data_IF_967691235823
#
_entry.id   IF_967691235823
#
_cell.length_a   1.000
_cell.length_b   1.000
_cell.length_c   1.000
_cell.angle_alpha   90.00
_cell.angle_beta   90.00
_cell.angle_gamma   90.00
#
_symmetry.space_group_name_H-M   'P 1'
#
loop_
_entity.id
_entity.type
_entity.pdbx_description
1 polymer ?
#
# COMPACT_ATOMS: atom_id res chain seq x y z
N UNK A 1 -0.53 10.41 -2.58
CA UNK A 1 -0.78 9.28 -2.84
C UNK A 1 -1.89 9.36 -4.02
N UNK A 2 -2.08 7.87 -4.02
CA UNK A 2 -3.14 7.28 -5.56
C UNK A 2 -2.47 7.86 -6.73
N UNK A 3 -1.09 8.44 -7.03
CA UNK A 3 -0.36 8.92 -8.15
C UNK A 3 -0.75 7.59 -9.42
N UNK A 4 -0.58 6.34 -9.06
CA UNK A 4 -0.74 4.64 -10.21
C UNK A 4 -2.05 5.01 -10.52
N UNK A 5 -3.01 5.12 -9.73
CA UNK A 5 -4.79 5.16 -10.16
C UNK A 5 -5.17 6.32 -10.94
N UNK A 6 -4.92 7.56 -9.65
CA UNK A 6 -5.67 8.77 -10.28
C UNK A 6 -5.08 9.54 -11.58
N UNK A 7 -3.87 9.06 -11.67
CA UNK A 7 -2.78 9.65 -12.68
C UNK A 7 -3.04 8.61 -13.75
N UNK A 8 -4.19 8.90 -15.23
CA UNK A 8 -4.54 7.90 -15.85
C UNK A 8 -4.79 8.09 -17.04
N UNK A 9 -4.00 8.19 -18.02
CA UNK A 9 -3.99 8.19 -19.33
C UNK A 9 -3.51 7.58 -20.45
N UNK A 10 -5.26 5.89 -21.03
CA UNK A 10 -4.90 5.01 -21.89
C UNK A 10 -3.87 5.63 -23.33
N UNK A 11 -3.13 4.46 -23.78
CA UNK A 11 -2.82 4.63 -24.73
C UNK A 11 -3.87 4.60 -25.97
N UNK A 12 -4.77 4.45 -27.01
CA UNK A 12 -5.36 4.53 -27.84
C UNK A 12 -6.62 3.54 -27.32
N UNK A 13 -6.89 3.55 -26.28
CA UNK A 13 -8.02 2.27 -25.51
C UNK A 13 -8.81 3.27 -24.69
N UNK A 14 -9.64 2.64 -24.46
CA UNK A 14 -10.39 3.63 -23.43
C UNK A 14 -10.25 3.56 -21.56
N UNK A 15 -10.89 4.37 -20.89
CA UNK A 15 -10.18 4.00 -19.76
C UNK A 15 -11.34 2.75 -18.90
N UNK A 16 -12.18 2.04 -19.62
CA UNK A 16 -12.96 0.75 -19.40
C UNK A 16 -12.27 0.03 -19.71
N UNK A 17 -11.64 -0.31 -21.38
CA UNK A 17 -10.76 -1.35 -21.50
C UNK A 17 -9.77 -1.39 -20.59
N UNK A 18 -8.69 -0.76 -19.92
CA UNK A 18 -7.93 -0.20 -19.10
C UNK A 18 -8.05 -0.53 -18.03
N UNK A 19 -9.75 -0.15 -17.15
CA UNK A 19 -10.16 -1.08 -16.20
C UNK A 19 -9.75 -2.56 -16.26
N UNK A 20 -10.38 -2.87 -16.76
CA UNK A 20 -10.96 -4.54 -17.51
C UNK A 20 -9.72 -4.82 -17.36
N UNK A 21 -8.70 -4.53 -17.80
CA UNK A 21 -7.57 -5.32 -18.11
C UNK A 21 -6.38 -5.69 -16.58
N UNK A 22 -6.66 -4.69 -16.19
CA UNK A 22 -6.07 -4.09 -14.36
C UNK A 22 -7.06 -5.13 -14.00
N UNK A 23 -8.34 -5.04 -13.79
CA UNK A 23 -8.98 -6.46 -12.41
C UNK A 23 -8.76 -7.50 -13.58
N UNK A 24 -8.81 -8.31 -14.60
CA UNK A 24 -8.56 -9.65 -14.81
C UNK A 24 -6.88 -10.14 -14.16
N UNK A 25 -5.94 -8.80 -14.40
CA UNK A 25 -4.89 -9.38 -14.16
C UNK A 25 -4.77 -9.20 -12.66
N UNK A 26 -5.32 -8.75 -11.35
CA UNK A 26 -5.65 -8.45 -10.26
C UNK A 26 -6.25 -10.52 -10.00
N UNK A 27 -7.25 -10.62 -10.44
CA UNK A 27 -7.84 -11.78 -10.28
C UNK A 27 -7.12 -12.91 -10.91
N UNK A 28 -5.85 -12.80 -11.52
CA UNK A 28 -4.83 -13.83 -12.22
C UNK A 28 -3.76 -13.99 -11.26
N UNK A 29 -3.42 -13.38 -10.31
CA UNK A 29 -2.85 -13.10 -9.32
C UNK A 29 -1.05 -12.68 -9.74
N UNK A 30 -1.40 -11.88 -10.72
CA UNK A 30 -0.22 -11.23 -11.25
C UNK A 30 0.11 -10.65 -10.39
N UNK A 31 1.85 -10.69 -10.03
CA UNK A 31 2.35 -9.83 -9.32
C UNK A 31 2.55 -8.03 -9.75
N UNK A 32 3.20 -7.38 -8.49
CA UNK A 32 2.91 -6.09 -8.73
C UNK A 32 3.65 -5.57 -9.55
N UNK A 33 4.69 -5.92 -10.05
CA UNK A 33 5.60 -5.99 -11.29
C UNK A 33 5.40 -6.38 -12.77
N UNK A 34 4.75 -7.78 -12.60
CA UNK A 34 3.68 -7.49 -13.57
C UNK A 34 2.77 -6.93 -14.04
N UNK A 35 1.66 -6.69 -13.00
CA UNK A 35 1.04 -5.86 -13.34
C UNK A 35 0.86 -4.56 -13.42
N UNK A 36 2.33 -3.74 -13.19
CA UNK A 36 2.88 -2.68 -13.80
C UNK A 36 3.63 -2.84 -14.73
N UNK A 37 3.73 -3.90 -15.58
CA UNK A 37 4.75 -3.63 -17.06
C UNK A 37 3.28 -3.32 -18.02
N UNK A 38 2.71 -4.28 -17.88
CA UNK A 38 1.47 -4.41 -18.51
C UNK A 38 0.32 -2.48 -18.93
N UNK A 39 0.27 -2.05 -17.52
CA UNK A 39 -0.07 -1.08 -17.30
C UNK A 39 0.55 0.23 -17.76
N UNK A 40 2.20 0.32 -18.03
CA UNK A 40 3.25 1.26 -18.18
C UNK A 40 2.86 1.00 -19.60
N UNK A 41 2.93 -0.20 -20.68
CA UNK A 41 2.69 0.20 -22.09
C UNK A 41 1.05 -0.26 -22.50
N UNK A 42 0.52 0.19 -21.81
CA UNK A 42 -1.53 0.63 -22.20
C UNK A 42 -1.29 2.15 -21.30
N UNK A 43 -0.81 2.92 -21.51
CA UNK A 43 -0.29 4.43 -21.16
C UNK A 43 0.10 5.69 -21.62
N UNK A 44 0.02 6.65 -21.95
CA UNK A 44 0.46 7.85 -22.81
C UNK A 44 2.07 8.18 -21.87
N UNK A 45 1.88 7.76 -20.50
CA UNK A 45 2.34 8.59 -19.16
C UNK A 45 3.15 8.13 -18.13
N UNK A 46 2.99 6.55 -18.25
CA UNK A 46 3.53 5.73 -17.33
C UNK A 46 4.34 5.26 -17.85
N UNK A 47 5.68 4.70 -16.88
CA UNK A 47 6.88 4.29 -17.87
C UNK A 47 7.78 5.28 -18.32
N UNK A 48 8.09 6.81 -17.77
CA UNK A 48 8.86 7.72 -18.11
C UNK A 48 8.40 8.77 -19.24
N UNK A 49 7.42 8.36 -19.74
CA UNK A 49 6.61 8.74 -20.44
C UNK A 49 6.13 10.30 -20.30
N UNK A 50 5.94 10.52 -19.48
CA UNK A 50 5.26 11.76 -18.88
C UNK A 50 6.38 12.73 -19.35
N UNK A 51 7.54 12.61 -19.02
CA UNK A 51 8.66 13.16 -19.27
C UNK A 51 9.65 13.22 -20.50
N UNK A 52 9.61 12.36 -21.21
CA UNK A 52 9.89 11.50 -22.40
C UNK A 52 10.27 12.82 -23.47
N UNK A 53 9.50 13.85 -23.81
CA UNK A 53 9.91 14.73 -24.82
C UNK A 53 9.89 16.35 -23.88
N UNK A 54 10.57 16.21 -22.80
CA UNK A 54 10.93 17.14 -22.10
C UNK A 54 12.53 17.90 -22.59
N UNK A 55 12.27 19.22 -23.16
CA UNK A 55 13.67 20.12 -23.69
C UNK A 55 14.02 20.71 -22.70
N UNK A 56 13.62 20.55 -21.36
CA UNK A 56 14.35 21.53 -19.77
C UNK A 56 14.66 20.00 -19.04
N UNK A 57 15.79 21.19 -18.54
CA UNK A 57 16.19 19.75 -17.30
C UNK A 57 14.98 19.89 -16.34
N UNK A 58 14.78 19.03 -15.86
CA UNK A 58 13.82 18.20 -14.24
C UNK A 58 14.20 17.70 -13.22
N UNK A 59 13.25 17.95 -12.29
CA UNK A 59 13.36 17.48 -10.88
C UNK A 59 12.48 17.08 -10.47
N UNK A 60 12.24 15.96 -10.44
CA UNK A 60 10.63 15.03 -9.83
C UNK A 60 11.59 15.20 -8.29
N UNK A 61 10.22 15.66 -7.47
CA UNK A 61 10.21 15.26 -6.19
C UNK A 61 8.84 14.21 -5.81
N UNK A 62 9.02 13.12 -5.45
CA UNK A 62 8.82 11.72 -5.29
C UNK A 62 7.83 11.59 -3.32
N UNK A 63 6.67 11.12 -3.66
CA UNK A 63 6.53 11.12 -2.13
C UNK A 63 6.37 9.46 -2.12
N UNK A 64 6.98 8.17 -1.24
CA UNK A 64 7.07 7.13 -1.91
C UNK A 64 5.73 6.06 -1.14
N UNK A 65 4.80 6.18 -1.35
CA UNK A 65 4.15 4.67 -1.02
C UNK A 65 4.35 3.12 -0.96
N UNK A 66 5.93 3.13 -1.72
CA UNK A 66 6.18 1.84 -2.31
C UNK A 66 7.09 1.12 -1.44
N UNK A 67 7.26 0.15 -0.96
CA UNK A 67 8.41 -1.19 -0.10
C UNK A 67 9.79 -0.77 -0.86
N UNK A 68 10.68 -0.22 -0.11
CA UNK A 68 11.82 0.14 -0.83
C UNK A 68 12.03 1.18 -1.79
N UNK A 69 11.11 2.17 -1.82
CA UNK A 69 11.09 3.35 -2.64
C UNK A 69 11.60 2.77 -3.92
N UNK A 70 11.09 1.97 -4.88
CA UNK A 70 10.93 1.95 -5.94
C UNK A 70 10.83 2.99 -6.65
N UNK A 71 11.34 3.62 -7.32
CA UNK A 71 10.64 4.78 -8.10
C UNK A 71 9.88 4.20 -9.85
N UNK A 72 10.75 2.82 -10.22
CA UNK A 72 9.76 2.43 -10.79
C UNK A 72 8.48 2.11 -11.02
N UNK A 73 7.98 1.85 -9.78
CA UNK A 73 6.67 1.37 -8.96
C UNK A 73 5.79 2.68 -8.60
N UNK A 74 6.75 3.81 -8.32
CA UNK A 74 5.39 4.67 -7.30
C UNK A 74 5.06 5.62 -8.98
N UNK A 75 3.66 5.12 -8.38
CA UNK A 75 3.04 5.86 -9.73
C UNK A 75 2.87 5.52 -10.88
N UNK A 76 3.60 3.71 -10.95
CA UNK A 76 3.95 3.23 -12.14
C UNK A 76 5.00 3.98 -12.87
N UNK A 77 5.86 4.02 -12.46
CA UNK A 77 6.94 5.44 -13.01
C UNK A 77 7.09 6.65 -14.06
N UNK A 78 5.88 7.37 -13.68
CA UNK A 78 5.77 8.48 -14.81
C UNK A 78 6.68 8.97 -14.83
N UNK A 79 7.78 8.84 -14.25
CA UNK A 79 8.88 10.35 -14.55
C UNK A 79 10.26 9.33 -14.39
N UNK A 80 10.07 8.38 -13.84
CA UNK A 80 11.51 7.10 -14.11
C UNK A 80 11.62 6.06 -15.43
N UNK A 81 12.70 5.94 -15.63
CA UNK A 81 12.64 4.63 -16.77
C UNK A 81 11.71 3.16 -16.38
N UNK A 82 11.93 2.46 -17.81
CA UNK A 82 11.10 1.30 -17.73
C UNK A 82 12.19 -0.26 -18.63
N UNK A 83 12.26 -0.63 -17.23
CA UNK A 83 13.06 -1.76 -17.93
C UNK A 83 12.46 -2.96 -18.95
N UNK A 84 11.22 -3.16 -18.63
CA UNK A 84 10.21 -3.71 -19.48
C UNK A 84 9.87 -3.54 -20.42
N UNK A 85 9.25 -4.16 -21.32
CA UNK A 85 8.94 -4.45 -23.21
C UNK A 85 7.65 -4.35 -23.25
N UNK A 86 7.27 -5.02 -24.43
CA UNK A 86 5.77 -4.43 -25.43
C UNK A 86 6.46 -6.44 -25.37
N UNK A 87 7.07 -6.80 -25.36
CA UNK A 87 7.40 -8.49 -25.30
C UNK A 87 6.87 -9.57 -24.00
N UNK A 88 7.00 -8.36 -22.90
CA UNK A 88 7.14 -8.56 -21.73
C UNK A 88 6.19 -8.77 -21.22
N UNK A 89 4.84 -7.57 -21.13
CA UNK A 89 4.09 -7.23 -21.33
C UNK A 89 2.69 -8.33 -22.20
N UNK A 90 3.80 -8.64 -23.52
CA UNK A 90 2.57 -9.98 -24.25
C UNK A 90 2.87 -11.19 -23.09
N UNK A 91 3.68 -11.27 -22.71
CA UNK A 91 4.14 -13.06 -22.15
C UNK A 91 3.53 -12.88 -20.96
N UNK A 92 2.90 -11.80 -20.19
CA UNK A 92 2.38 -11.82 -19.36
C UNK A 92 0.82 -11.54 -19.30
N UNK A 93 0.57 -11.47 -20.78
CA UNK A 93 -1.38 -11.65 -21.27
C UNK A 93 -1.31 -13.26 -21.39
N UNK A 94 -0.06 -13.87 -22.05
CA UNK A 94 0.34 -15.12 -22.39
C UNK A 94 0.09 -15.85 -20.74
N UNK A 95 0.89 -16.01 -20.03
CA UNK A 95 0.86 -16.80 -18.87
C UNK A 95 0.06 -16.45 -17.98
N UNK A 96 -1.06 -15.66 -18.17
CA UNK A 96 -2.30 -15.79 -17.18
C UNK A 96 -3.71 -15.75 -18.49
N UNK A 97 -3.25 -16.37 -19.67
CA UNK A 97 -4.44 -16.86 -20.54
C UNK A 97 -5.33 -15.69 -21.15
N UNK A 98 -4.82 -14.26 -20.39
CA UNK A 98 -5.57 -13.26 -20.34
C UNK A 98 -6.35 -13.02 -22.29
N UNK A 99 -5.92 -13.44 -22.99
CA UNK A 99 -5.98 -12.90 -24.41
C UNK A 99 -7.62 -12.89 -25.07
N UNK A 100 -8.10 -13.93 -24.32
CA UNK A 100 -9.10 -14.09 -25.08
C UNK A 100 -10.43 -13.05 -24.22
N UNK A 101 -9.57 -12.79 -23.35
CA UNK A 101 -10.73 -12.20 -22.32
C UNK A 101 -10.62 -10.26 -21.93
N UNK A 102 -9.70 -10.22 -22.90
CA UNK A 102 -9.10 -8.53 -22.53
C UNK A 102 -9.90 -7.93 -24.27
N UNK A 103 -10.15 -6.70 -24.29
CA UNK A 103 -10.39 -6.14 -25.40
C UNK A 103 -8.95 -6.21 -26.92
N UNK A 104 -10.00 -6.22 -27.91
CA UNK A 104 -8.80 -6.30 -28.88
C UNK A 104 -7.95 -5.32 -29.28
N UNK A 105 -8.33 -4.16 -29.00
CA UNK A 105 -7.55 -2.97 -28.85
C UNK A 105 -6.58 -2.71 -28.11
N UNK A 106 -6.74 -3.75 -26.91
CA UNK A 106 -5.40 -3.99 -25.98
C UNK A 106 -4.00 -5.08 -26.86
N UNK A 107 -5.07 -6.03 -27.22
CA UNK A 107 -3.97 -6.50 -27.70
C UNK A 107 -3.62 -6.03 -29.56
N UNK A 108 -3.86 -5.34 -29.53
CA UNK A 108 -3.56 -4.44 -30.80
C UNK A 108 -2.32 -3.58 -30.75
N UNK A 109 -2.51 -2.92 -29.36
CA UNK A 109 -1.03 -1.73 -28.91
C UNK A 109 -0.30 -2.76 -28.02
N UNK A 110 -0.55 -3.77 -27.60
CA UNK A 110 0.63 -4.59 -27.34
C UNK A 110 1.36 -5.52 -28.48
N UNK A 111 0.83 -5.88 -29.27
CA UNK A 111 1.12 -6.70 -30.63
C UNK A 111 1.89 -5.43 -31.96
N UNK A 112 1.50 -4.22 -31.95
CA UNK A 112 2.25 -3.04 -32.65
C UNK A 112 3.33 -2.58 -32.23
N UNK A 113 3.57 -2.53 -30.37
CA UNK A 113 4.41 -2.79 -29.67
C UNK A 113 5.66 -3.99 -30.19
N UNK A 114 5.05 -5.30 -30.17
CA UNK A 114 6.31 -6.40 -30.39
C UNK A 114 7.13 -5.89 -31.70
N UNK A 115 6.07 -5.75 -32.78
CA UNK A 115 6.23 -5.88 -33.98
C UNK A 115 7.21 -4.07 -34.48
N UNK A 116 7.51 -3.34 -33.48
CA UNK A 116 8.04 -2.17 -33.66
C UNK A 116 7.49 -1.15 -34.39
N UNK A 117 6.03 -1.24 -34.39
CA UNK A 117 5.22 0.09 -34.45
C UNK A 117 4.88 0.71 -33.73
N UNK A 118 5.36 0.76 -33.07
CA UNK A 118 5.19 1.51 -31.29
C UNK A 118 6.29 1.66 -30.43
N UNK A 119 6.98 3.10 -30.20
CA UNK A 119 8.05 3.03 -29.57
C UNK A 119 7.94 2.39 -27.85
N UNK A 120 9.00 1.69 -27.79
CA UNK A 120 9.12 1.43 -26.59
C UNK A 120 9.31 2.29 -25.32
N UNK A 121 8.85 2.01 -24.05
CA UNK A 121 9.03 3.09 -22.97
C UNK A 121 9.92 3.17 -22.83
N UNK A 122 10.46 4.62 -22.60
CA UNK A 122 12.02 5.26 -22.12
C UNK A 122 13.00 3.96 -21.09
N UNK A 123 14.19 3.62 -21.79
CA UNK A 123 14.90 3.39 -20.92
C UNK A 123 16.03 3.91 -19.86
N UNK A 124 16.01 5.35 -20.57
CA UNK A 124 16.84 6.31 -19.82
C UNK A 124 15.91 7.42 -18.74
N UNK A 125 16.38 7.59 -17.74
CA UNK A 125 15.69 8.62 -17.05
C UNK A 125 15.91 10.25 -17.66
N UNK A 126 14.61 10.57 -17.77
CA UNK A 126 15.07 12.36 -18.61
C UNK A 126 15.34 13.00 -17.24
N UNK A 127 15.02 12.90 -16.22
CA UNK A 127 15.30 14.10 -15.49
C UNK A 127 15.59 13.44 -13.95
N UNK A 128 16.43 13.87 -12.95
CA UNK A 128 16.18 13.35 -11.37
C UNK A 128 15.22 12.94 -10.68
N UNK A 129 14.92 11.87 -9.72
CA UNK A 129 13.88 11.33 -9.40
C UNK A 129 14.51 11.64 -7.69
N UNK A 130 14.08 12.18 -6.68
CA UNK A 130 14.51 12.53 -5.59
C UNK A 130 13.38 12.05 -4.28
N UNK A 131 13.45 10.93 -3.61
CA UNK A 131 12.71 10.48 -2.61
C UNK A 131 12.19 11.61 -1.49
N UNK A 132 11.68 12.48 -1.24
CA UNK A 132 11.58 13.31 0.01
C UNK A 132 10.46 13.60 0.59
N UNK A 133 9.70 12.08 0.76
CA UNK A 133 9.24 11.28 2.17
C UNK A 133 8.61 9.80 2.17
N UNK A 134 9.08 9.38 2.67
CA UNK A 134 8.67 7.71 2.77
C UNK A 134 8.53 7.62 4.48
N UNK A 135 7.97 6.17 4.40
CA UNK A 135 7.54 5.84 5.48
C UNK A 135 8.39 5.87 7.29
N UNK A 136 9.65 5.48 6.58
CA UNK A 136 11.10 5.26 7.18
C UNK A 136 10.90 6.80 8.04
N UNK A 137 10.42 7.86 7.06
CA UNK A 137 11.06 9.63 8.22
C UNK A 137 9.67 9.51 9.01
N UNK A 138 8.93 8.93 8.21
CA UNK A 138 7.44 9.07 9.35
C UNK A 138 7.77 8.25 11.23
N UNK A 139 8.79 7.23 10.98
CA UNK A 139 9.04 6.19 12.08
C UNK A 139 10.77 6.56 12.41
N UNK A 140 11.23 7.32 12.18
CA UNK A 140 12.51 8.85 12.19
C UNK A 140 11.93 9.27 13.30
N UNK A 141 11.08 10.32 12.93
CA UNK A 141 10.26 11.21 13.38
C UNK A 141 9.21 10.66 15.05
N UNK A 142 8.27 9.55 14.82
CA UNK A 142 8.15 8.84 16.23
C UNK A 142 9.24 7.96 16.76
N UNK A 143 10.59 7.66 16.66
CA UNK A 143 11.14 7.08 17.32
C UNK A 143 12.01 8.45 17.86
N UNK A 144 12.29 9.71 17.70
CA UNK A 144 12.46 10.85 18.33
C UNK A 144 12.00 11.48 18.86
N UNK A 145 10.70 11.58 19.21
CA UNK A 145 9.36 12.03 19.96
C UNK A 145 9.83 10.45 21.09
N UNK A 146 9.78 9.54 20.79
CA UNK A 146 9.67 8.13 22.07
C UNK A 146 10.64 8.30 23.22
N UNK A 147 12.00 8.60 22.37
CA UNK A 147 13.28 9.09 22.79
C UNK A 147 13.10 10.03 23.73
N UNK A 148 13.22 10.73 23.12
CA UNK A 148 12.90 12.34 23.71
C UNK A 148 11.81 12.15 25.21
N UNK A 149 11.06 11.25 25.56
CA UNK A 149 9.98 10.80 26.28
C UNK A 149 10.49 9.51 27.28
N UNK A 150 11.54 9.32 27.10
CA UNK A 150 12.33 8.30 27.82
C UNK A 150 11.80 6.94 27.58
N UNK A 151 11.23 6.54 26.36
CA UNK A 151 10.89 5.00 25.89
C UNK A 151 12.09 4.34 25.23
N UNK A 152 12.12 3.04 25.75
CA UNK A 152 13.28 2.72 25.18
C UNK A 152 12.40 2.01 23.52
N UNK A 153 13.01 2.33 22.33
CA UNK A 153 12.64 1.89 20.80
C UNK A 153 12.90 1.01 20.32
N UNK A 154 12.16 0.19 19.77
CA UNK A 154 12.13 -0.67 18.88
C UNK A 154 11.18 -0.24 17.41
N UNK A 155 12.25 -0.67 16.45
CA UNK A 155 11.24 -0.23 14.93
C UNK A 155 11.23 -1.61 14.00
N UNK A 156 9.60 -1.79 13.50
CA UNK A 156 9.52 -2.90 12.63
C UNK A 156 8.85 -2.49 11.66
N UNK A 157 9.26 -3.12 10.29
CA UNK A 157 8.28 -3.32 9.10
C UNK A 157 7.26 -4.39 9.26
N UNK A 158 6.04 -4.09 8.49
CA UNK A 158 5.03 -4.95 8.65
C UNK A 158 4.66 -4.77 7.13
N UNK A 159 5.02 -5.83 6.56
CA UNK A 159 4.55 -6.35 5.09
C UNK A 159 3.82 -7.97 5.55
N UNK A 160 3.09 -8.45 4.21
CA UNK A 160 2.44 -9.59 4.19
C UNK A 160 1.49 -9.55 4.63
N UNK A 161 0.73 -11.07 5.33
CA UNK A 161 -0.22 -11.17 5.50
C UNK A 161 -0.44 -10.51 7.27
N UNK A 162 -1.33 -9.80 7.74
CA UNK A 162 -1.66 -9.79 8.88
C UNK A 162 -1.87 -10.73 10.14
N UNK A 163 -1.80 -11.71 9.79
CA UNK A 163 -1.60 -13.16 11.16
C UNK A 163 -0.07 -13.26 11.21
N UNK A 164 0.93 -13.35 10.41
CA UNK A 164 2.38 -12.91 10.32
C UNK A 164 2.89 -12.00 10.96
N UNK A 165 2.34 -10.49 10.67
CA UNK A 165 2.45 -9.23 11.65
C UNK A 165 2.03 -9.40 12.93
N UNK A 166 1.25 -10.04 13.05
CA UNK A 166 0.61 -10.11 14.23
C UNK A 166 1.35 -10.95 15.04
N UNK A 167 1.87 -11.82 14.69
CA UNK A 167 2.84 -12.76 15.48
C UNK A 167 4.16 -12.45 15.52
N UNK A 168 4.87 -11.96 14.59
CA UNK A 168 6.01 -10.96 15.06
C UNK A 168 6.13 -9.52 15.33
N UNK A 169 5.18 -8.98 15.71
CA UNK A 169 4.76 -7.66 16.91
C UNK A 169 4.97 -8.84 18.16
N UNK A 170 3.53 -9.86 18.08
CA UNK A 170 3.57 -10.02 19.91
C UNK A 170 5.03 -10.50 19.77
N UNK A 171 5.65 -11.53 19.68
CA UNK A 171 7.61 -11.98 19.94
C UNK A 171 8.24 -10.45 20.17
N UNK A 172 7.97 -9.01 19.50
CA UNK A 172 8.63 -8.15 20.01
C UNK A 172 8.32 -7.57 21.43
N UNK A 173 6.99 -7.52 21.58
CA UNK A 173 6.38 -6.37 22.48
C UNK A 173 6.90 -7.22 24.05
N UNK A 174 7.44 -6.16 24.48
CA UNK A 174 8.48 -5.99 25.88
C UNK A 174 7.73 -6.05 26.52
N UNK A 175 8.03 -6.95 28.39
CA UNK A 175 7.24 -6.81 28.85
C UNK A 175 7.71 -5.69 30.29
N UNK A 176 8.81 -5.07 29.73
CA UNK A 176 9.66 -3.99 29.91
C UNK A 176 8.43 -2.50 30.15
N UNK A 177 8.70 -1.89 31.45
CA UNK A 177 7.96 -0.42 31.62
C UNK A 177 9.05 0.10 30.36
N UNK A 178 7.96 1.44 29.94
CA UNK A 178 8.45 2.44 28.95
C UNK A 178 9.45 1.92 27.47
N UNK A 179 8.89 0.84 27.30
CA UNK A 179 8.95 0.34 26.04
C UNK A 179 8.47 0.99 24.90
N UNK A 180 8.42 1.07 24.08
CA UNK A 180 7.98 1.33 22.62
C UNK A 180 8.31 1.00 21.45
N UNK A 181 7.15 0.22 20.91
CA UNK A 181 7.56 -0.80 19.79
C UNK A 181 6.83 0.05 18.33
N UNK A 182 7.52 0.94 17.60
CA UNK A 182 6.82 1.61 16.21
C UNK A 182 7.18 0.32 15.07
N UNK A 183 5.84 0.73 14.59
CA UNK A 183 5.09 -0.18 13.31
C UNK A 183 5.37 0.81 12.10
N UNK A 184 5.56 0.36 10.92
CA UNK A 184 5.66 1.41 9.92
C UNK A 184 5.58 0.07 8.83
N UNK A 185 4.25 0.44 7.57
CA UNK A 185 4.62 -0.58 6.58
C UNK A 185 3.30 -0.50 5.89
N UNK A 186 2.91 -2.12 5.35
CA UNK A 186 1.48 -2.30 4.84
C UNK A 186 1.01 -3.69 4.87
N UNK A 187 0.47 -4.02 5.95
CA UNK A 187 -0.14 -5.34 5.88
C UNK A 187 -0.83 -5.65 5.18
N UNK A 188 -1.25 -6.85 4.41
CA UNK A 188 -2.20 -7.30 3.81
C UNK A 188 -3.62 -7.88 4.58
N UNK A 189 -4.33 -7.38 4.72
CA UNK A 189 -5.93 -8.39 4.53
C UNK A 189 -6.93 -9.04 4.29
N UNK A 190 -7.25 -10.47 4.50
CA UNK A 190 -8.23 -11.32 3.50
C UNK A 190 -9.47 -10.72 4.07
N UNK A 191 -10.05 -10.13 3.44
CA UNK A 191 -11.53 -9.43 3.71
C UNK A 191 -12.49 -10.92 3.81
N UNK A 192 -13.14 -11.28 4.65
CA UNK A 192 -14.09 -12.60 5.47
C UNK A 192 -15.51 -12.55 5.22
N UNK A 193 -15.59 -11.03 5.45
CA UNK A 193 -17.43 -11.10 5.49
C UNK A 193 -17.77 -9.58 4.81
N UNK A 194 -18.82 -8.79 5.49
CA UNK A 194 -19.95 -7.69 4.69
C UNK A 194 -19.42 -6.47 5.95
N UNK A 195 -18.67 -6.94 6.88
CA UNK A 195 -18.32 -5.42 7.60
C UNK A 195 -17.48 -4.39 7.24
N UNK A 196 -17.15 -3.61 8.23
CA UNK A 196 -16.98 -2.33 7.68
C UNK A 196 -15.11 -2.31 8.93
N UNK A 197 -14.34 -1.67 8.05
CA UNK A 197 -13.18 -1.64 8.46
C UNK A 197 -11.73 -1.94 8.01
N UNK A 198 -10.41 -1.72 8.36
CA UNK A 198 -9.59 -2.03 6.83
C UNK A 198 -8.26 -2.72 8.01
N UNK A 199 -7.21 -2.91 7.51
CA UNK A 199 -5.94 -3.54 7.84
C UNK A 199 -5.51 -3.07 9.32
N UNK A 200 -5.58 -1.75 9.60
CA UNK A 200 -5.10 -0.83 10.62
C UNK A 200 -5.59 -1.15 12.00
N UNK A 201 -7.44 -1.17 11.73
CA UNK A 201 -8.43 -1.25 12.52
C UNK A 201 -8.16 -2.89 13.01
N UNK A 202 -8.34 -3.71 11.78
CA UNK A 202 -7.78 -5.04 12.30
C UNK A 202 -7.03 -5.26 12.81
N UNK A 203 -5.53 -4.82 12.99
CA UNK A 203 -4.09 -5.04 13.31
C UNK A 203 -4.05 -4.87 14.69
N UNK A 204 -5.05 -3.71 15.12
CA UNK A 204 -4.79 -3.21 16.66
C UNK A 204 -5.75 -4.37 17.26
N UNK A 205 -6.94 -4.62 16.63
CA UNK A 205 -7.89 -5.78 17.03
C UNK A 205 -7.55 -7.12 16.98
N UNK A 206 -6.69 -7.45 16.73
CA UNK A 206 -5.73 -8.90 16.66
C UNK A 206 -4.74 -8.76 17.90
N UNK A 207 -3.85 -7.53 17.80
CA UNK A 207 -2.78 -7.49 18.84
C UNK A 207 -3.95 -7.05 20.21
N UNK A 208 -4.58 -6.68 20.15
CA UNK A 208 -5.85 -6.47 22.14
C UNK A 208 -6.37 -7.85 21.72
N UNK A 209 -6.87 -8.64 21.21
CA UNK A 209 -7.12 -10.05 21.72
C UNK A 209 -6.27 -10.91 21.93
N UNK A 210 -4.92 -10.78 21.42
CA UNK A 210 -3.42 -11.46 22.02
C UNK A 210 -3.44 -11.13 22.84
N UNK A 211 -2.97 -9.69 23.65
CA UNK A 211 -2.79 -9.18 24.64
C UNK A 211 -3.49 -8.75 25.76
N UNK A 212 -4.93 -9.91 26.17
CA UNK A 212 -5.40 -9.38 27.20
C UNK A 212 -5.03 -10.14 28.47
N UNK A 213 -3.81 -10.16 28.81
CA UNK A 213 -2.98 -10.77 29.80
C UNK A 213 -1.84 -9.63 30.61
N UNK A 214 -1.64 -8.45 29.57
CA UNK A 214 -0.48 -7.49 29.64
C UNK A 214 -1.26 -6.23 30.42
N UNK A 215 -0.55 -5.85 31.25
CA UNK A 215 -1.26 -4.43 32.22
C UNK A 215 -0.70 -3.55 31.34
N UNK A 216 -1.07 -2.27 31.23
CA UNK A 216 -0.57 -1.11 31.02
C UNK A 216 -0.29 -1.17 29.56
N UNK A 217 -1.01 -1.54 28.40
CA UNK A 217 -0.09 -1.47 26.91
C UNK A 217 -1.14 -0.45 26.37
N UNK A 218 -0.94 -0.19 25.63
CA UNK A 218 -1.41 1.06 24.56
C UNK A 218 -1.31 0.63 23.65
N UNK A 219 -2.26 0.71 22.25
CA UNK A 219 -2.11 -0.31 21.08
C UNK A 219 -2.30 0.97 19.89
N UNK A 220 -1.94 1.45 18.81
CA UNK A 220 -2.41 2.04 18.18
C UNK A 220 -1.64 1.79 16.62
N UNK A 221 -2.96 1.68 15.27
CA UNK A 221 -2.55 1.74 14.15
C UNK A 221 -3.23 2.88 12.98
N UNK A 222 -2.57 3.41 12.07
CA UNK A 222 -3.66 4.19 11.06
C UNK A 222 -2.76 4.81 9.91
N UNK A 223 -3.75 4.09 8.59
CA UNK A 223 -2.84 4.57 7.75
C UNK A 223 -2.73 6.28 7.37
N UNK A 224 -1.56 6.66 7.00
CA UNK A 224 -1.19 8.05 6.77
C UNK A 224 -2.19 9.09 5.71
N UNK A 225 -2.73 8.43 4.96
CA UNK A 225 -3.51 9.17 3.96
C UNK A 225 -4.94 9.58 4.78
N UNK A 226 -5.45 9.07 5.98
CA UNK A 226 -6.72 9.29 6.43
C UNK A 226 -7.93 8.22 6.53
N UNK A 227 -7.17 7.26 5.53
CA UNK A 227 -8.42 6.22 5.70
C UNK A 227 -8.11 4.85 5.80
N UNK A 228 -8.81 3.60 6.79
CA UNK A 228 -8.47 2.57 6.40
C UNK A 228 -9.60 1.67 6.40
N UNK A 229 -9.12 1.13 4.80
CA UNK A 229 -10.29 0.20 4.42
C UNK A 229 -11.79 0.93 3.65
N UNK A 230 -13.02 0.53 3.94
CA UNK A 230 -13.82 0.85 3.71
C UNK A 230 -14.56 1.80 4.89
N UNK A 231 -13.73 2.64 6.16
CA UNK A 231 -14.20 2.80 6.93
C UNK A 231 -13.65 4.77 6.95
N UNK A 232 -14.53 5.81 7.55
CA UNK A 232 -14.82 6.87 7.50
C UNK A 232 -13.38 7.17 8.49
N UNK A 233 -12.65 6.65 8.88
CA UNK A 233 -11.82 6.48 10.01
C UNK A 233 -10.43 5.99 9.46
N UNK A 234 -8.93 6.48 10.04
CA UNK A 234 -7.82 6.19 9.86
C UNK A 234 -6.80 5.09 10.35
N UNK A 235 -7.82 5.01 11.67
CA UNK A 235 -7.02 3.44 11.93
C UNK A 235 -8.37 3.39 13.64
N UNK A 236 -6.89 2.95 14.37
CA UNK A 236 -7.59 2.34 15.54
C UNK A 236 -6.71 3.03 16.56
N UNK A 237 -7.18 3.13 18.41
CA UNK A 237 -6.11 3.32 19.36
C UNK A 237 -7.14 2.50 20.28
N UNK A 238 -6.00 1.68 20.78
CA UNK A 238 -6.70 1.14 22.18
C UNK A 238 -5.82 1.30 23.43
N UNK A 239 -5.96 1.15 24.97
CA UNK A 239 -5.58 0.68 25.90
C UNK A 239 -5.89 -0.87 25.90
N UNK A 240 -5.46 -1.68 27.11
CA UNK A 240 -5.99 -2.78 27.65
C UNK A 240 -7.06 -2.90 27.79
N UNK A 241 -8.04 -3.29 27.29
CA UNK A 241 -9.99 -2.95 27.64
C UNK A 241 -10.32 -4.08 27.60
N UNK A 242 -10.75 -4.67 28.41
CA UNK A 242 -11.29 -6.09 29.55
C UNK A 242 -12.50 -6.16 27.88
N UNK A 243 -12.29 -6.86 27.49
CA UNK A 243 -13.49 -7.36 26.47
C UNK A 243 -13.53 -9.02 25.99
N UNK A 244 -14.79 -9.16 25.90
CA UNK A 244 -14.94 -10.86 25.81
C UNK A 244 -13.99 -11.40 24.89
N UNK A 245 -13.63 -12.45 24.66
CA UNK A 245 -12.64 -13.08 23.20
C UNK A 245 -13.77 -14.04 22.39
N UNK A 246 -15.07 -14.07 22.11
CA UNK A 246 -15.97 -14.42 21.28
C UNK A 246 -16.05 -13.22 20.71
N UNK A 247 -16.71 -12.67 21.14
CA UNK A 247 -16.81 -11.09 20.79
C UNK A 247 -16.11 -10.42 20.11
N UNK A 248 -14.41 -10.70 20.24
CA UNK A 248 -13.61 -10.12 19.40
C UNK A 248 -13.50 -11.13 17.93
N UNK A 249 -13.54 -12.40 18.47
CA UNK A 249 -13.28 -13.17 17.73
C UNK A 249 -14.47 -13.13 16.18
N UNK A 250 -15.57 -12.92 16.36
CA UNK A 250 -16.79 -12.47 15.55
C UNK A 250 -16.79 -11.08 15.13
N UNK A 251 -16.34 -10.23 15.41
CA UNK A 251 -15.72 -9.03 14.49
C UNK A 251 -14.82 -9.18 13.67
N UNK A 252 -13.71 -9.70 13.91
CA UNK A 252 -12.59 -10.13 13.01
C UNK A 252 -13.04 -11.14 12.08
N UNK A 253 -14.27 -12.58 12.11
CA UNK A 253 -14.42 -13.39 11.38
C UNK A 253 -15.35 -12.83 10.23
N UNK A 254 -16.21 -11.20 10.91
CA UNK A 254 -16.94 -10.79 9.49
C UNK A 254 -15.95 -9.34 9.07
N UNK A 255 -14.76 -9.17 9.29
CA UNK A 255 -14.05 -7.81 8.91
C UNK A 255 -14.49 -6.65 9.10
N UNK A 256 -15.23 -6.99 10.72
CA UNK A 256 -16.12 -5.65 11.16
C UNK A 256 -15.25 -4.77 12.31
N UNK A 257 -14.11 -4.79 12.00
CA UNK A 257 -13.34 -4.03 13.16
C UNK A 257 -13.75 -2.59 13.58
N UNK A 258 -13.71 -2.17 12.05
CA UNK A 258 -14.43 -0.83 12.65
C UNK A 258 -15.34 -0.14 13.56
N UNK A 259 -16.71 -1.16 13.65
CA UNK A 259 -17.75 -0.84 14.50
C UNK A 259 -17.89 -1.47 15.78
N UNK A 260 -15.96 -2.15 15.65
CA UNK A 260 -15.74 -2.94 17.16
C UNK A 260 -15.20 -1.06 17.83
N UNK A 261 -14.44 -0.47 17.12
CA UNK A 261 -13.93 0.49 17.62
C UNK A 261 -15.06 1.74 18.10
N UNK A 262 -15.79 1.90 17.29
CA UNK A 262 -16.79 3.28 17.70
C UNK A 262 -17.51 2.50 18.56
N UNK A 263 -17.52 1.47 18.66
CA UNK A 263 -18.41 0.77 20.28
C UNK A 263 -17.45 1.62 21.34
N UNK A 264 -16.20 0.83 20.90
CA UNK A 264 -15.26 1.24 22.31
C UNK A 264 -14.38 2.76 22.28
N UNK A 265 -15.00 3.76 21.64
CA UNK A 265 -14.61 5.10 21.03
C UNK A 265 -12.87 5.40 21.18
N UNK A 266 -12.13 4.17 20.42
CA UNK A 266 -11.06 3.99 19.98
C UNK A 266 -11.11 4.20 18.79
N UNK A 267 -11.82 4.65 17.76
CA UNK A 267 -11.39 5.27 16.73
C UNK A 267 -10.47 6.53 16.10
N UNK A 268 -9.89 6.43 15.07
CA UNK A 268 -8.57 7.14 14.60
C UNK A 268 -9.26 8.06 13.35
N UNK A 269 -9.50 9.82 13.69
CA UNK A 269 -10.35 10.32 12.06
C UNK A 269 -9.37 11.44 12.48
N UNK A 270 -9.06 11.75 10.89
CA UNK A 270 -8.18 12.67 10.44
C UNK A 270 -8.64 13.38 9.17
N UNK A 271 -9.86 12.56 8.95
CA UNK A 271 -10.53 12.73 7.24
C UNK A 271 -8.79 12.73 6.48
N UNK A 272 -9.45 12.81 5.40
CA UNK A 272 -8.10 12.72 4.11
C UNK A 272 -6.83 13.66 4.51
N UNK A 273 -6.02 13.19 4.68
CA UNK A 273 -4.64 13.86 4.65
C UNK A 273 -3.64 14.63 3.06
N UNK A 274 -4.71 13.88 2.56
CA UNK A 274 -3.88 14.29 1.21
C UNK A 274 -2.38 13.73 1.11
N UNK A 275 -2.02 12.56 1.76
CA UNK A 275 -0.61 12.14 1.60
C UNK A 275 -0.73 10.26 1.59
N UNK A 276 -0.18 9.61 1.40
CA UNK A 276 0.29 8.36 1.50
C UNK A 276 1.76 7.95 1.63
N UNK A 277 2.12 7.56 2.73
CA UNK A 277 3.36 7.47 3.38
C UNK A 277 3.47 5.70 3.61
N UNK A 278 2.16 4.89 3.46
CA UNK A 278 1.44 3.71 3.94
C UNK A 278 1.65 3.79 5.52
N UNK A 279 1.04 3.34 6.17
CA UNK A 279 0.86 3.21 8.03
C UNK A 279 1.89 3.23 8.57
N UNK A 280 1.26 3.60 9.80
CA UNK A 280 2.06 3.94 10.86
C UNK A 280 1.49 2.72 12.28
N UNK A 281 2.31 2.76 13.43
CA UNK A 281 1.92 2.32 14.55
C UNK A 281 2.49 2.48 15.81
N UNK A 282 2.11 2.68 16.76
CA UNK A 282 2.90 2.11 18.47
C UNK A 282 2.31 1.95 18.93
N UNK A 283 2.89 0.63 19.75
CA UNK A 283 2.48 -0.12 20.89
C UNK A 283 3.59 0.49 22.09
N UNK A 284 2.79 0.81 23.23
CA UNK A 284 3.42 1.30 24.36
C UNK A 284 3.23 0.56 25.77
N UNK A 285 4.35 0.25 26.29
CA UNK A 285 4.13 -0.45 27.52
C UNK A 285 4.85 0.36 28.89
#
# INVERSE_FOLDING_TARGET
GGGSALLAMPDEITLSDKVHVTDLLLKSGATIQEFNCVRKHLSKIKGGKLVENMKCQGIGLVMSDVEGDDLSSIASGTTYMDDTTYADAMSIIEKYRLKLKIPIEVLQILGNGLHNQKTETPKIAKIENYVIANNNNCLESMEQTAKSKGYKVIKMQIFGDIKEVVKRILENISEEQKTCLILGGEPTVKVLGKGQGGRNQELVLRILKNTQKLKKITIASMGTDGIDGNSNFAGAITENIKVDLNTMKEFLKNSDSSRFFQKQKGTIKTDFTHMNLMDIGIILK
#
